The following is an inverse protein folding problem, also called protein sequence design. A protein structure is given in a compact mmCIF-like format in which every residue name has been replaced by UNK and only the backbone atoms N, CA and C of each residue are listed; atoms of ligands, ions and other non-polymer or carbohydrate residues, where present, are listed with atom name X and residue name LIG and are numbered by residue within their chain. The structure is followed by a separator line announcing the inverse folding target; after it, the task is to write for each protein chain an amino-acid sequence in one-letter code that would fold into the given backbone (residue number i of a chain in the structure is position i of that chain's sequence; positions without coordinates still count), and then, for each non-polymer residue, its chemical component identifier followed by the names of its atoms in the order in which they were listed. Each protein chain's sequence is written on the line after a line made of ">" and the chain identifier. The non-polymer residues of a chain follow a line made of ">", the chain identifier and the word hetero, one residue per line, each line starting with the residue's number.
data_IF_516918376049
#
_entry.id   IF_516918376049
#
_cell.length_a   1.000
_cell.length_b   1.000
_cell.length_c   1.000
_cell.angle_alpha   90.00
_cell.angle_beta   90.00
_cell.angle_gamma   90.00
#
_symmetry.space_group_name_H-M   'P 1'
#
loop_
_entity.id
_entity.type
_entity.pdbx_description
1 polymer ?
#
# COMPACT_ATOMS: atom_id res chain seq x y z
N UNK A 1 -3.40 -13.46 4.19
CA UNK A 1 -4.21 -12.64 5.09
C UNK A 1 -3.34 -11.32 5.20
N UNK A 2 -1.82 -11.56 5.11
CA UNK A 2 -1.19 -9.92 5.46
C UNK A 2 -1.42 -9.33 4.31
N UNK A 3 -1.31 -9.60 3.09
CA UNK A 3 -1.60 -8.59 1.58
C UNK A 3 -2.90 -7.84 1.89
N UNK A 4 -4.04 -8.56 2.27
CA UNK A 4 -5.26 -7.77 3.04
C UNK A 4 -4.66 -6.64 3.90
N UNK A 5 -4.25 -7.43 5.00
CA UNK A 5 -3.90 -5.83 6.30
C UNK A 5 -3.11 -4.92 6.11
N UNK A 6 -2.18 -5.20 4.99
CA UNK A 6 -1.73 -3.98 4.12
C UNK A 6 -2.66 -3.37 3.30
N UNK A 7 -3.17 -3.80 2.70
CA UNK A 7 -4.44 -2.58 1.37
C UNK A 7 -4.78 -2.07 2.88
N UNK A 8 -5.58 -2.77 4.10
CA UNK A 8 -6.66 -1.42 4.82
C UNK A 8 -5.73 -0.64 5.36
N UNK A 9 -4.71 -1.17 5.60
CA UNK A 9 -3.44 0.11 6.51
C UNK A 9 -3.03 1.09 5.58
N UNK A 10 -2.87 0.85 3.87
CA UNK A 10 -2.52 1.74 3.47
C UNK A 10 -4.06 2.59 3.00
N UNK A 11 -4.96 1.89 3.15
CA UNK A 11 -6.39 2.66 3.02
C UNK A 11 -6.27 3.63 4.10
N UNK A 12 -6.17 3.62 5.30
CA UNK A 12 -6.39 4.36 6.88
C UNK A 12 -5.31 5.30 6.15
N UNK A 13 -4.02 5.16 5.69
CA UNK A 13 -3.04 6.26 5.19
C UNK A 13 -3.10 7.00 4.11
N UNK A 14 -4.74 7.45 3.23
CA UNK A 14 -5.26 7.46 2.13
C UNK A 14 -4.95 7.10 0.73
N UNK A 15 -3.83 5.70 0.88
CA UNK A 15 -3.70 5.19 -0.16
C UNK A 15 -4.36 3.86 -0.65
N UNK A 16 -5.26 3.98 -1.85
CA UNK A 16 -6.05 2.86 -2.35
C UNK A 16 -5.58 2.23 -3.84
N UNK A 17 -5.09 0.91 -3.43
CA UNK A 17 -4.79 -0.14 -4.91
C UNK A 17 -6.06 -1.28 -4.45
N UNK A 18 -5.75 -2.41 -5.22
CA UNK A 18 -6.04 -3.65 -5.39
C UNK A 18 -4.79 -4.72 -4.81
N UNK A 19 -5.63 -5.67 -3.88
CA UNK A 19 -4.96 -6.95 -3.92
C UNK A 19 -5.85 -8.33 -5.37
N UNK A 20 -4.41 -8.57 -5.74
CA UNK A 20 -4.69 -9.57 -7.07
C UNK A 20 -3.94 -10.62 -6.76
N UNK A 21 -4.44 -11.93 -7.26
CA UNK A 21 -3.57 -13.21 -6.90
C UNK A 21 -2.87 -13.36 -5.84
N UNK A 22 -3.83 -12.79 -4.18
CA UNK A 22 -3.72 -13.11 -3.23
C UNK A 22 -2.46 -12.34 -2.39
N UNK A 23 -1.48 -12.12 -3.23
CA UNK A 23 -0.34 -11.48 -2.73
C UNK A 23 0.36 -9.95 -3.82
N UNK A 24 -0.53 -9.68 -4.96
CA UNK A 24 0.28 -8.89 -6.23
C UNK A 24 -0.61 -7.46 -5.70
N UNK A 25 0.23 -6.79 -4.98
CA UNK A 25 -0.30 -5.45 -5.06
C UNK A 25 -0.62 -4.71 -6.44
N UNK A 26 -1.56 -4.30 -6.96
CA UNK A 26 -2.35 -3.39 -7.90
C UNK A 26 -1.89 -2.10 -8.11
N UNK A 27 -0.77 -1.20 -8.54
CA UNK A 27 -0.90 0.00 -8.11
C UNK A 27 -1.65 0.81 -9.80
N UNK A 28 -2.45 1.31 -9.55
CA UNK A 28 -2.96 2.09 -10.90
C UNK A 28 -3.02 3.60 -11.12
N UNK A 29 -1.61 3.83 -10.76
CA UNK A 29 -1.71 5.62 -10.44
C UNK A 29 -2.24 6.55 -11.64
N UNK A 30 -2.51 8.01 -11.73
CA UNK A 30 -2.93 8.86 -13.05
C UNK A 30 -1.84 8.93 -13.73
N UNK A 31 -1.98 9.13 -14.77
CA UNK A 31 -0.71 9.53 -15.75
C UNK A 31 -0.04 10.88 -15.64
N UNK A 32 -0.98 11.47 -14.77
CA UNK A 32 -0.63 12.68 -14.48
C UNK A 32 0.01 13.30 -13.16
N UNK A 33 0.40 11.86 -12.63
CA UNK A 33 1.06 12.31 -11.35
C UNK A 33 2.21 12.50 -11.16
N UNK A 34 3.06 13.48 -10.82
CA UNK A 34 4.20 13.98 -10.08
C UNK A 34 5.29 12.94 -9.88
N UNK A 35 6.53 12.76 -10.07
CA UNK A 35 7.63 11.57 -9.88
C UNK A 35 7.17 12.13 -7.76
N UNK A 36 7.22 13.05 -7.13
CA UNK A 36 7.06 12.96 -5.86
C UNK A 36 5.93 12.39 -5.18
N UNK A 37 4.54 12.32 -5.47
CA UNK A 37 3.59 12.02 -5.20
C UNK A 37 3.51 10.21 -5.42
N UNK A 38 4.37 9.89 -6.34
CA UNK A 38 4.32 8.11 -6.53
C UNK A 38 5.86 8.04 -5.72
N UNK A 39 6.62 8.48 -5.29
CA UNK A 39 7.68 8.36 -4.08
C UNK A 39 7.00 8.32 -2.53
N UNK A 40 5.81 9.06 -2.59
CA UNK A 40 5.16 9.83 -1.40
C UNK A 40 4.13 8.30 -1.19
N UNK A 41 3.60 7.62 -2.05
CA UNK A 41 3.09 6.95 -2.33
C UNK A 41 3.63 5.41 -2.35
N UNK A 42 5.03 5.13 -2.56
CA UNK A 42 5.41 3.61 -2.56
C UNK A 42 6.05 3.36 -0.98
N UNK A 43 6.11 5.18 -0.81
CA UNK A 43 6.83 5.04 0.74
C UNK A 43 5.65 5.15 1.75
N UNK A 44 4.31 5.01 1.46
CA UNK A 44 3.23 4.38 2.83
C UNK A 44 3.59 2.84 2.40
N UNK A 45 3.49 2.42 1.36
CA UNK A 45 3.09 0.78 0.79
C UNK A 45 3.94 0.59 1.82
N UNK A 46 5.27 0.35 1.92
CA UNK A 46 6.97 0.52 2.47
C UNK A 46 6.64 0.27 4.02
N UNK A 47 6.10 1.42 4.55
CA UNK A 47 5.67 1.79 5.95
C UNK A 47 4.62 0.57 6.34
N UNK A 48 3.56 0.13 5.63
CA UNK A 48 2.24 -1.03 5.92
C UNK A 48 3.05 -2.18 5.81
N UNK A 49 4.13 -2.30 4.82
CA UNK A 49 4.45 -3.54 4.83
C UNK A 49 5.10 -4.09 6.17
N UNK A 50 6.41 -2.79 6.40
CA UNK A 50 6.70 -3.10 7.59
C UNK A 50 5.97 -3.18 8.65
N UNK A 51 5.14 -2.69 9.00
CA UNK A 51 4.35 -2.73 10.17
C UNK A 51 3.51 -3.89 10.11
N UNK A 52 2.59 -4.41 9.19
CA UNK A 52 2.43 -5.97 9.17
C UNK A 52 3.63 -6.73 9.38
N UNK A 53 4.52 -6.35 8.90
CA UNK A 53 6.01 -7.73 9.31
C UNK A 53 6.10 -7.54 10.94
N UNK A 54 6.23 -6.67 11.56
CA UNK A 54 6.27 -6.22 12.88
C UNK A 54 4.94 -7.30 13.59
N UNK A 55 4.04 -7.61 12.58
CA UNK A 55 2.67 -7.56 13.74
C UNK A 55 2.06 -7.03 14.54
N UNK A 56 2.21 -5.58 13.46
CA UNK A 56 1.30 -4.32 14.28
C UNK A 56 -0.06 -4.13 13.22
N UNK A 57 -0.62 -5.44 13.32
CA UNK A 57 -1.87 -5.73 12.66
C UNK A 57 -2.93 -5.45 13.73
N UNK A 58 -4.34 -5.45 13.78
CA UNK A 58 -5.29 -4.77 14.84
C UNK A 58 -5.11 -6.09 15.61
#
# INVERSE_FOLDING_TARGET
>A
EEAEAVMYKAMEKGLSFKVAMGNVLVLTPALTMSRKEMDDAINTVDECLSEVERGEVY
#
